data_IF_491248198956
#
_entry.id   IF_491248198956
#
_cell.length_a   1.000
_cell.length_b   1.000
_cell.length_c   1.000
_cell.angle_alpha   90.00
_cell.angle_beta   90.00
_cell.angle_gamma   90.00
#
_symmetry.space_group_name_H-M   'P 1'
#
loop_
_entity.id
_entity.type
_entity.pdbx_description
1 polymer ?
#
# COMPACT_ATOMS: atom_id res chain seq x y z
N UNK A 1 7.53 -26.56 1.48
CA UNK A 1 8.11 -25.92 2.79
C UNK A 1 9.33 -25.35 2.54
N UNK A 2 9.72 -23.62 2.46
CA UNK A 2 10.59 -23.22 2.13
C UNK A 2 10.59 -21.74 1.91
N UNK A 3 9.56 -21.13 2.13
CA UNK A 3 9.17 -19.27 2.42
C UNK A 3 9.69 -18.91 3.15
N UNK A 4 9.05 -19.90 4.26
CA UNK A 4 9.29 -19.40 6.06
C UNK A 4 10.82 -18.92 6.48
N UNK A 5 11.49 -18.87 5.16
CA UNK A 5 12.79 -18.48 5.90
C UNK A 5 13.34 -16.94 5.20
N UNK A 6 12.76 -16.33 3.95
CA UNK A 6 12.88 -15.26 3.29
C UNK A 6 12.15 -13.94 4.74
N UNK A 7 10.45 -14.53 5.03
CA UNK A 7 9.68 -13.59 5.80
C UNK A 7 9.80 -13.54 7.05
N UNK A 8 10.56 -14.93 7.54
CA UNK A 8 10.06 -15.15 9.09
C UNK A 8 9.05 -15.48 9.58
N UNK A 9 8.87 -14.84 10.48
CA UNK A 9 7.27 -14.17 11.48
C UNK A 9 6.11 -14.15 10.29
N UNK A 10 6.86 -13.31 9.43
CA UNK A 10 5.58 -12.43 8.85
C UNK A 10 5.46 -13.31 7.46
N UNK A 11 5.49 -14.55 7.26
CA UNK A 11 5.15 -15.01 5.75
C UNK A 11 3.59 -15.21 5.48
N UNK A 12 3.01 -15.65 6.77
CA UNK A 12 1.58 -15.33 6.88
C UNK A 12 0.88 -13.95 6.60
N UNK A 13 1.66 -12.97 6.90
CA UNK A 13 1.51 -12.06 6.14
C UNK A 13 1.52 -11.31 4.81
N UNK A 14 2.51 -11.79 4.27
CA UNK A 14 2.71 -11.68 3.21
C UNK A 14 1.80 -12.09 2.39
N UNK A 15 2.07 -13.50 2.64
CA UNK A 15 0.95 -14.34 1.49
C UNK A 15 -0.58 -13.76 1.19
N UNK A 16 -0.83 -13.02 2.46
CA UNK A 16 -2.01 -12.79 2.05
C UNK A 16 -2.47 -11.24 1.85
N UNK A 17 -1.20 -10.58 1.59
CA UNK A 17 -1.16 -9.68 1.34
C UNK A 17 -0.81 -9.93 -0.50
N UNK A 18 -0.11 -10.62 -1.04
CA UNK A 18 0.52 -11.32 -2.09
C UNK A 18 -0.98 -11.37 -3.12
N UNK A 19 -1.96 -12.55 -2.18
CA UNK A 19 -3.34 -12.56 -2.49
C UNK A 19 -3.88 -11.61 -3.13
N UNK A 20 -4.22 -10.57 -2.11
CA UNK A 20 -4.81 -9.57 -2.34
C UNK A 20 -4.38 -8.13 -3.20
N UNK A 21 -3.59 -8.42 -3.85
CA UNK A 21 -2.34 -7.33 -4.58
C UNK A 21 -1.93 -7.68 -5.52
N UNK A 22 -0.47 -8.19 -5.64
CA UNK A 22 0.10 -8.50 -6.30
C UNK A 22 1.84 -9.36 -5.43
N UNK A 23 2.48 -10.10 -6.14
CA UNK A 23 3.64 -10.78 -6.05
C UNK A 23 4.27 -9.82 -5.01
N UNK A 24 5.13 -10.32 -3.83
CA UNK A 24 5.79 -9.05 -2.95
C UNK A 24 7.32 -9.11 -3.76
N UNK A 25 7.46 -7.99 -3.91
CA UNK A 25 8.85 -7.64 -4.42
C UNK A 25 9.94 -7.61 -3.60
N UNK A 26 11.31 -7.69 -4.12
CA UNK A 26 11.85 -7.77 -2.75
C UNK A 26 12.54 -6.57 -1.86
N UNK A 27 12.22 -6.62 -0.43
CA UNK A 27 12.17 -6.34 0.74
C UNK A 27 13.99 -5.06 0.36
N UNK A 28 14.51 -5.54 0.00
CA UNK A 28 15.51 -4.30 0.22
C UNK A 28 16.72 -4.51 -1.40
N UNK A 29 17.64 -3.87 -2.14
CA UNK A 29 18.06 -3.32 -2.88
C UNK A 29 19.26 -4.83 -2.59
N UNK A 30 19.92 -4.72 -3.74
CA UNK A 30 21.13 -5.31 -3.77
C UNK A 30 22.17 -5.35 -2.72
N UNK A 31 22.08 -4.07 -2.11
CA UNK A 31 23.04 -3.03 -0.81
C UNK A 31 22.22 -3.38 0.56
N UNK A 32 21.46 -4.36 0.58
CA UNK A 32 20.43 -4.65 1.84
C UNK A 32 19.96 -3.15 1.92
N UNK A 33 19.55 -2.07 1.32
CA UNK A 33 18.65 -1.15 2.02
C UNK A 33 17.15 -1.12 1.61
N UNK A 34 16.16 -1.19 2.10
CA UNK A 34 15.40 -0.87 1.70
C UNK A 34 14.19 -0.65 0.50
N UNK A 35 13.65 -1.48 -0.17
CA UNK A 35 13.08 -0.90 -1.60
C UNK A 35 12.17 -0.13 -1.34
N UNK A 36 12.14 0.81 -2.34
CA UNK A 36 10.66 1.98 -2.59
C UNK A 36 9.91 1.26 -2.85
N UNK A 37 9.87 -0.02 -4.11
CA UNK A 37 9.20 -0.91 -4.70
C UNK A 37 8.29 -1.75 -3.73
N UNK A 38 8.74 -2.11 -2.68
CA UNK A 38 8.48 -3.14 -1.54
C UNK A 38 7.50 -2.17 -0.47
N UNK A 39 7.68 -1.15 -0.45
CA UNK A 39 7.18 -0.14 0.45
C UNK A 39 5.83 0.25 -0.11
N UNK A 40 5.63 0.63 -1.47
CA UNK A 40 4.69 1.12 -2.60
C UNK A 40 3.83 -0.37 -2.56
N UNK A 41 4.20 -1.50 -2.65
CA UNK A 41 3.67 -2.41 -2.73
C UNK A 41 2.73 -2.86 -1.19
N UNK A 42 3.56 -2.66 0.18
CA UNK A 42 3.02 -2.43 1.26
C UNK A 42 1.67 -1.79 1.71
N UNK A 43 1.92 -1.24 0.94
CA UNK A 43 0.90 0.33 0.86
C UNK A 43 -0.32 -0.05 0.10
N UNK A 44 -0.14 -1.60 -0.65
CA UNK A 44 -1.25 -1.93 -1.98
C UNK A 44 -1.29 -0.23 -2.44
N UNK A 45 -0.72 0.25 -2.84
CA UNK A 45 -0.57 0.89 -4.50
C UNK A 45 -0.37 0.61 -5.86
N UNK A 46 -0.93 1.17 -6.82
CA UNK A 46 -0.15 0.60 -7.91
C UNK A 46 1.07 0.03 -8.27
N UNK A 47 1.87 -0.80 -8.96
CA UNK A 47 2.95 -0.57 -9.18
C UNK A 47 3.13 0.78 -9.98
N UNK A 48 4.28 1.10 -9.63
CA UNK A 48 4.90 2.40 -10.11
C UNK A 48 4.14 4.07 -9.86
N UNK A 49 3.32 3.77 -8.84
CA UNK A 49 2.53 4.61 -8.48
C UNK A 49 3.60 5.73 -8.03
N UNK A 50 4.24 6.01 -7.40
CA UNK A 50 5.65 6.73 -6.98
C UNK A 50 6.74 6.44 -7.56
N UNK A 51 7.03 4.84 -7.69
CA UNK A 51 8.22 4.68 -7.91
C UNK A 51 8.74 5.05 -9.62
N UNK A 52 7.87 4.62 -10.27
CA UNK A 52 7.89 5.37 -11.77
C UNK A 52 7.84 6.74 -11.80
N UNK A 53 8.00 7.70 -10.84
CA UNK A 53 8.10 9.03 -11.37
C UNK A 53 9.25 9.28 -11.66
N UNK A 54 9.15 10.48 -13.38
CA UNK A 54 10.39 11.08 -13.47
C UNK A 54 10.96 11.45 -12.99
N UNK A 55 12.30 11.95 -12.64
CA UNK A 55 13.31 12.30 -11.89
C UNK A 55 13.12 12.22 -10.19
N UNK A 56 12.38 11.51 -9.78
CA UNK A 56 12.01 10.96 -8.42
C UNK A 56 13.30 10.40 -7.90
N UNK A 57 13.99 10.67 -7.22
CA UNK A 57 15.41 10.04 -6.36
C UNK A 57 14.92 9.32 -5.49
N UNK A 58 15.37 7.76 -5.05
CA UNK A 58 15.51 6.97 -4.50
C UNK A 58 15.01 7.34 -2.90
N UNK A 59 15.92 8.63 -1.93
CA UNK A 59 15.38 9.04 -0.68
C UNK A 59 13.65 9.67 -0.34
N UNK A 60 13.73 10.40 -1.89
CA UNK A 60 12.24 11.45 -2.22
C UNK A 60 11.34 10.43 -2.06
N UNK A 61 11.44 9.34 -2.91
CA UNK A 61 10.41 8.18 -3.03
C UNK A 61 10.46 7.72 -1.65
N UNK A 62 10.99 7.17 -0.95
CA UNK A 62 10.90 6.58 0.50
C UNK A 62 10.26 7.59 1.27
N UNK A 63 10.52 9.36 1.20
CA UNK A 63 10.27 10.02 2.22
C UNK A 63 8.53 10.12 1.50
N UNK A 64 8.34 10.07 0.36
CA UNK A 64 6.77 10.30 -0.13
C UNK A 64 5.89 8.89 0.29
N UNK A 65 6.71 8.17 0.03
CA UNK A 65 5.68 6.66 0.47
C UNK A 65 5.82 6.61 2.03
N UNK A 66 6.68 6.84 2.83
CA UNK A 66 6.48 7.55 4.14
C UNK A 66 5.58 8.00 4.71
N UNK A 67 5.41 9.31 4.39
CA UNK A 67 3.85 9.96 4.78
C UNK A 67 2.76 9.86 3.63
N UNK A 68 2.72 8.63 3.33
CA UNK A 68 1.66 8.37 2.35
C UNK A 68 0.65 7.31 3.24
N UNK A 69 -0.51 7.53 3.06
CA UNK A 69 -1.47 6.64 3.46
C UNK A 69 -1.46 4.89 3.03
N UNK A 70 -2.40 4.10 3.65
CA UNK A 70 -2.81 3.01 2.95
C UNK A 70 -4.70 3.00 2.27
N UNK A 71 -4.76 3.20 1.13
CA UNK A 71 -5.57 3.49 0.26
C UNK A 71 -6.88 3.02 0.90
N UNK A 72 -7.13 1.98 1.24
CA UNK A 72 -8.08 1.30 1.70
C UNK A 72 -8.33 1.12 2.89
N UNK A 73 -7.43 2.11 4.28
CA UNK A 73 -7.83 3.12 5.55
C UNK A 73 -8.05 3.85 5.17
N UNK A 74 -7.35 4.79 4.19
CA UNK A 74 -7.81 5.98 4.13
C UNK A 74 -9.46 5.63 3.44
N UNK A 75 -9.80 5.39 2.31
CA UNK A 75 -10.95 4.75 1.95
C UNK A 75 -12.37 5.07 3.30
N UNK A 76 -11.96 3.42 4.07
CA UNK A 76 -12.97 3.31 5.05
C UNK A 76 -12.61 4.12 6.07
N UNK A 77 -11.84 5.35 6.64
CA UNK A 77 -11.85 6.56 7.20
C UNK A 77 -12.97 7.45 6.88
N UNK A 78 -12.74 7.84 5.34
CA UNK A 78 -13.45 9.05 4.51
C UNK A 78 -15.02 8.41 4.98
N UNK A 79 -15.19 7.20 4.76
CA UNK A 79 -16.73 6.44 4.57
C UNK A 79 -17.58 6.60 5.67
N UNK A 80 -16.42 6.97 6.96
CA UNK A 80 -16.88 7.32 8.76
C UNK A 80 -17.22 8.08 8.81
N UNK A 81 -16.35 9.02 8.12
CA UNK A 81 -16.55 10.28 8.46
C UNK A 81 -16.99 11.30 8.23
N UNK A 82 -17.52 10.82 6.33
CA UNK A 82 -18.05 12.01 5.84
C UNK A 82 -19.24 10.66 4.62
N UNK A 83 -19.93 10.17 5.82
CA UNK A 83 -21.09 9.55 5.07
C UNK A 83 -21.88 9.72 3.87
N UNK A 84 -22.04 9.37 2.60
CA UNK A 84 -22.66 9.87 1.40
C UNK A 84 -24.15 10.40 2.28
N UNK A 85 -24.02 11.69 1.91
CA UNK A 85 -24.99 12.69 2.04
C UNK A 85 -26.70 11.64 2.01
N UNK A 86 -27.36 11.30 3.04
CA UNK A 86 -28.82 10.71 2.68
C UNK A 86 -29.46 11.38 2.02
N UNK A 87 -30.36 11.33 0.71
CA UNK A 87 -31.00 11.50 0.31
C UNK A 87 -32.33 12.67 1.24
N UNK A 88 -32.48 13.68 0.91
CA UNK A 88 -33.50 14.21 1.77
C UNK A 88 -34.47 13.63 1.95
N UNK A 89 -34.91 13.45 2.79
CA UNK A 89 -36.46 12.64 3.10
C UNK A 89 -37.36 14.08 2.80
N UNK A 90 -37.27 14.76 2.10
CA UNK A 90 -38.20 15.33 1.46
C UNK A 90 -38.71 15.10 0.47
N UNK A 91 -39.89 14.01 0.14
CA UNK A 91 -40.43 13.75 -0.51
C UNK A 91 -40.92 12.17 -0.25
N UNK A 92 -41.88 12.88 0.16
CA UNK A 92 -43.15 11.94 -0.05
C UNK A 92 -44.32 13.01 0.47
N UNK A 93 -45.08 13.22 -0.53
CA UNK A 93 -46.26 13.99 -0.02
C UNK A 93 -47.75 13.43 0.34
#
# INVERSE_FOLDING_TARGET
MGDGHRWGPYATAVARWENLTRPAPEPTDGAGRLSPAFVEWMQGLPPGWVTATPGLGRPAQLTTLGNGVIPQQAARAVELLAPPLGHCAHRAG
#
